data_IF_676083110341
#
_entry.id   IF_676083110341
#
_cell.length_a   1.000
_cell.length_b   1.000
_cell.length_c   1.000
_cell.angle_alpha   90.00
_cell.angle_beta   90.00
_cell.angle_gamma   90.00
#
_symmetry.space_group_name_H-M   'P 1'
#
loop_
_entity.id
_entity.type
_entity.pdbx_description
1 polymer ?
#
# COMPACT_ATOMS: atom_id res chain seq x y z
N UNK A 1 10.24 -22.50 -5.92
CA UNK A 1 10.48 -21.19 -5.78
C UNK A 1 9.86 -20.55 -6.92
N UNK A 2 9.15 -19.68 -7.05
CA UNK A 2 8.26 -18.82 -7.76
C UNK A 2 8.99 -17.96 -8.57
N UNK A 3 8.36 -18.06 -10.35
CA UNK A 3 9.44 -16.71 -10.78
C UNK A 3 9.09 -15.31 -10.54
N UNK A 4 10.03 -14.47 -9.50
CA UNK A 4 9.89 -13.26 -9.31
C UNK A 4 9.80 -12.34 -10.37
N UNK A 5 10.16 -12.62 -11.92
CA UNK A 5 9.72 -11.70 -12.29
C UNK A 5 8.23 -11.29 -12.83
N UNK A 6 7.34 -11.41 -12.39
CA UNK A 6 5.64 -10.85 -12.60
C UNK A 6 5.64 -9.62 -11.42
N UNK A 7 5.96 -9.94 -10.60
CA UNK A 7 6.33 -8.73 -9.42
C UNK A 7 7.02 -7.31 -9.88
N UNK A 8 7.70 -7.84 -10.33
CA UNK A 8 8.74 -5.96 -10.98
C UNK A 8 7.97 -5.80 -12.27
N UNK A 9 7.10 -6.66 -12.98
CA UNK A 9 6.71 -6.26 -14.58
C UNK A 9 5.45 -5.31 -13.45
N UNK A 10 4.92 -6.01 -12.52
CA UNK A 10 3.53 -4.96 -11.63
C UNK A 10 3.93 -4.23 -10.96
N UNK A 11 5.07 -3.79 -10.28
CA UNK A 11 5.59 -2.42 -9.51
C UNK A 11 5.76 -1.39 -11.16
N UNK A 12 6.31 -1.78 -12.13
CA UNK A 12 6.63 -0.23 -13.07
C UNK A 12 5.51 -0.37 -13.84
N UNK A 13 4.26 -1.06 -13.69
CA UNK A 13 2.71 -0.78 -14.37
C UNK A 13 2.15 0.25 -13.26
N UNK A 14 2.26 -0.09 -11.72
CA UNK A 14 1.23 0.52 -10.89
C UNK A 14 2.56 1.99 -10.81
N UNK A 15 3.71 2.18 -11.04
CA UNK A 15 4.30 3.29 -10.69
C UNK A 15 4.31 4.11 -12.34
N UNK A 16 3.94 3.76 -13.33
CA UNK A 16 3.98 4.17 -14.35
C UNK A 16 2.33 5.08 -14.21
N UNK A 17 1.63 4.06 -13.81
CA UNK A 17 -0.09 4.74 -13.77
C UNK A 17 0.02 5.84 -12.93
N UNK A 18 0.78 5.95 -11.87
CA UNK A 18 1.13 6.97 -10.75
C UNK A 18 1.33 7.84 -11.44
N UNK A 19 2.78 7.71 -11.92
CA UNK A 19 3.40 9.08 -12.88
C UNK A 19 1.96 9.58 -13.80
N UNK A 20 1.42 8.58 -14.62
CA UNK A 20 0.30 9.45 -15.54
C UNK A 20 -0.28 10.68 -14.64
N UNK A 21 -0.71 9.79 -13.59
CA UNK A 21 -1.70 10.67 -12.79
C UNK A 21 -1.17 11.99 -12.52
N UNK A 22 0.01 12.25 -12.04
CA UNK A 22 0.48 13.53 -11.62
C UNK A 22 1.81 14.46 -12.87
N UNK A 23 1.80 13.78 -13.80
CA UNK A 23 2.99 14.08 -14.68
C UNK A 23 2.30 15.50 -15.29
N UNK A 24 1.57 16.03 -15.57
CA UNK A 24 0.77 16.90 -15.98
C UNK A 24 -0.27 18.31 -14.76
N UNK A 25 0.04 17.73 -13.67
CA UNK A 25 -0.17 18.67 -12.80
C UNK A 25 0.07 19.52 -12.68
N UNK A 26 -0.45 21.02 -12.28
CA UNK A 26 0.17 22.55 -12.34
C UNK A 26 0.63 22.31 -10.69
N UNK A 27 1.23 23.78 -10.10
CA UNK A 27 2.14 23.63 -8.79
C UNK A 27 0.46 23.55 -7.79
N UNK A 28 -0.41 24.01 -8.10
CA UNK A 28 -1.29 24.21 -7.53
C UNK A 28 -1.97 23.30 -7.05
N UNK A 29 -1.91 22.02 -8.13
CA UNK A 29 -2.64 20.67 -7.79
C UNK A 29 -1.57 19.71 -6.94
N UNK A 30 -0.24 19.47 -7.19
CA UNK A 30 0.85 19.44 -6.60
C UNK A 30 1.04 19.88 -5.15
N UNK A 31 0.17 21.03 -4.39
CA UNK A 31 0.05 21.35 -3.78
C UNK A 31 -1.47 20.97 -3.05
N UNK A 32 -1.93 20.47 -3.44
CA UNK A 32 -3.84 19.96 -3.06
C UNK A 32 -3.50 19.06 -2.33
N UNK A 33 -4.31 18.94 -1.08
CA UNK A 33 -4.35 18.20 0.27
C UNK A 33 -4.67 16.59 -0.26
N UNK A 34 -4.07 15.81 0.78
CA UNK A 34 -4.64 14.49 0.26
C UNK A 34 -5.15 13.70 1.45
N UNK A 35 -6.07 13.08 1.87
CA UNK A 35 -6.93 12.30 2.78
C UNK A 35 -5.84 11.83 3.66
N UNK A 36 -4.49 11.63 3.67
CA UNK A 36 -3.23 11.55 5.01
C UNK A 36 -3.04 12.77 5.61
N UNK A 37 -3.72 12.95 6.65
CA UNK A 37 -3.32 14.12 7.31
C UNK A 37 -1.80 15.19 6.90
N UNK A 38 -1.92 16.18 6.65
CA UNK A 38 -1.05 16.63 6.47
C UNK A 38 0.18 16.80 5.68
N UNK A 39 -0.54 15.73 4.70
CA UNK A 39 0.24 15.52 3.12
C UNK A 39 -0.15 15.82 2.19
N UNK A 40 0.06 16.53 1.07
CA UNK A 40 -0.34 16.81 0.02
C UNK A 40 0.29 15.82 -1.35
N UNK A 41 -0.22 16.02 -2.29
CA UNK A 41 0.25 15.27 -3.55
C UNK A 41 1.78 14.97 -3.88
N UNK A 42 2.32 16.26 -3.51
CA UNK A 42 4.02 16.56 -3.16
C UNK A 42 4.57 15.78 -2.23
N UNK A 43 3.82 15.34 -1.27
CA UNK A 43 4.87 14.63 0.08
C UNK A 43 3.86 12.93 -0.48
N UNK A 44 3.42 13.02 -0.89
CA UNK A 44 2.87 11.75 -1.47
C UNK A 44 3.98 10.71 -2.54
N UNK A 45 4.47 11.92 -3.07
CA UNK A 45 5.25 11.43 -4.37
C UNK A 45 6.81 11.07 -3.58
N UNK A 46 6.89 12.57 -2.68
CA UNK A 46 8.09 12.79 -1.78
C UNK A 46 8.52 11.92 -1.08
N UNK A 47 7.66 10.82 -0.56
CA UNK A 47 7.19 9.64 0.60
C UNK A 47 7.80 8.39 -0.15
N UNK A 48 7.35 8.25 -1.77
CA UNK A 48 7.65 7.18 -2.40
C UNK A 48 8.90 7.11 -3.09
N UNK A 49 10.06 8.50 -3.19
CA UNK A 49 11.01 8.71 -3.65
C UNK A 49 12.00 8.35 -2.81
N UNK A 50 11.67 9.05 -1.18
CA UNK A 50 12.40 8.73 -0.36
C UNK A 50 12.44 7.32 0.07
N UNK A 51 11.35 6.43 -0.06
CA UNK A 51 11.35 4.85 0.40
C UNK A 51 12.34 4.27 -0.75
N UNK A 52 11.90 4.36 -1.90
CA UNK A 52 12.87 3.76 -3.11
C UNK A 52 14.16 4.06 -2.96
N UNK A 53 14.59 4.93 -2.50
CA UNK A 53 16.27 5.41 -1.67
C UNK A 53 16.84 4.85 -1.41
N UNK A 54 16.07 4.26 -0.11
CA UNK A 54 16.33 3.55 1.19
C UNK A 54 16.34 2.07 1.00
N UNK A 55 15.36 1.38 -0.04
CA UNK A 55 15.31 0.29 -1.07
C UNK A 55 16.35 0.16 -2.07
N UNK A 56 16.84 1.47 -2.10
CA UNK A 56 18.17 1.34 -3.25
C UNK A 56 19.55 1.17 -2.10
N UNK A 57 19.57 2.01 -1.56
CA UNK A 57 20.76 1.55 0.09
C UNK A 57 20.62 0.07 0.14
N UNK A 58 19.54 -0.18 0.79
CA UNK A 58 19.59 -1.69 1.22
C UNK A 58 20.01 -2.50 0.44
N UNK A 59 19.59 -2.96 -0.55
CA UNK A 59 20.29 -3.74 -1.72
C UNK A 59 21.58 -3.53 -2.51
N UNK A 60 21.83 -1.92 -2.39
CA UNK A 60 23.38 -1.63 -3.01
C UNK A 60 24.39 -1.43 -2.55
N UNK A 61 24.21 -0.86 -0.64
CA UNK A 61 24.72 -0.47 -0.09
C UNK A 61 24.58 -0.33 1.35
N UNK A 62 24.44 -2.02 2.27
CA UNK A 62 24.73 -2.33 3.66
C UNK A 62 25.08 -1.33 4.23
N UNK A 63 25.98 -0.97 4.47
CA UNK A 63 26.30 -0.16 5.34
C UNK A 63 25.45 1.33 5.49
N UNK A 64 25.92 1.72 4.48
CA UNK A 64 24.95 2.95 3.77
C UNK A 64 23.28 3.30 4.58
N UNK A 65 22.94 1.91 4.13
CA UNK A 65 21.54 1.54 5.05
C UNK A 65 21.42 1.20 6.41
N UNK A 66 22.17 0.93 6.78
CA UNK A 66 22.12 0.99 8.39
C UNK A 66 22.44 1.93 8.97
N UNK A 67 23.60 3.10 8.78
CA UNK A 67 23.46 4.24 8.93
C UNK A 67 22.37 5.42 9.09
N UNK A 68 21.37 5.31 7.66
CA UNK A 68 20.56 5.55 7.19
C UNK A 68 19.12 5.22 8.34
N UNK A 69 18.89 3.85 8.64
CA UNK A 69 18.08 2.99 9.54
C UNK A 69 18.10 3.26 11.35
N UNK A 70 19.54 4.07 11.23
CA UNK A 70 20.05 4.55 12.82
C UNK A 70 18.90 5.63 12.71
N UNK A 71 18.67 6.98 11.96
CA UNK A 71 18.32 7.73 12.07
C UNK A 71 16.93 7.61 12.44
N UNK A 72 16.12 6.55 12.10
CA UNK A 72 14.93 6.20 12.39
C UNK A 72 14.83 5.96 13.71
N UNK A 73 15.87 5.85 14.23
CA UNK A 73 15.36 5.17 15.87
C UNK A 73 15.93 6.30 16.45
N UNK A 74 16.54 7.56 16.35
CA UNK A 74 16.93 8.65 16.89
C UNK A 74 15.20 9.78 16.45
N UNK A 75 14.79 9.43 15.63
CA UNK A 75 13.57 10.56 15.16
C UNK A 75 12.15 9.10 14.71
N UNK A 76 11.98 8.63 15.56
CA UNK A 76 11.06 7.07 15.36
C UNK A 76 9.54 8.02 14.65
N UNK A 77 9.01 9.05 15.27
CA UNK A 77 8.08 9.83 15.29
C UNK A 77 7.76 10.57 13.77
N UNK A 78 8.76 11.20 13.73
CA UNK A 78 8.97 12.37 12.72
C UNK A 78 9.70 11.75 11.59
N UNK A 79 10.72 10.62 11.44
CA UNK A 79 11.38 10.45 10.67
C UNK A 79 10.88 10.14 8.73
N UNK A 80 9.39 9.48 8.53
CA UNK A 80 8.76 9.36 7.82
C UNK A 80 8.28 10.75 6.77
N UNK A 81 7.58 11.87 8.27
CA UNK A 81 7.16 13.04 7.68
C UNK A 81 8.27 13.80 7.51
N UNK A 82 9.27 13.74 8.07
CA UNK A 82 10.69 15.11 7.79
C UNK A 82 11.01 14.35 6.47
N UNK A 83 11.30 12.99 5.67
CA UNK A 83 11.67 12.35 4.37
C UNK A 83 10.64 13.28 3.73
N UNK A 84 9.27 13.04 3.93
CA UNK A 84 8.18 12.85 2.64
C UNK A 84 8.40 15.13 3.00
N UNK A 85 8.43 15.54 4.27
CA UNK A 85 8.51 17.18 4.16
C UNK A 85 9.77 17.86 3.31
N UNK A 86 11.48 16.89 3.36
CA UNK A 86 12.12 17.32 2.67
C UNK A 86 12.07 17.39 1.34
N UNK A 87 11.28 16.00 1.27
CA UNK A 87 11.64 16.08 -0.70
C UNK A 87 10.40 17.36 -1.52
N UNK A 88 9.36 17.23 -0.40
CA UNK A 88 8.20 18.20 -1.05
C UNK A 88 8.37 19.78 -1.38
N UNK A 89 9.42 19.95 -0.93
CA UNK A 89 10.17 21.14 -0.75
C UNK A 89 11.05 21.48 -2.41
N UNK A 90 11.38 20.61 -2.80
CA UNK A 90 11.67 20.61 -4.30
C UNK A 90 10.20 20.65 -5.28
N UNK A 91 10.68 21.36 -6.29
CA UNK A 91 9.25 21.60 -7.56
C UNK A 91 8.94 20.58 -8.09
N UNK A 92 7.95 20.42 -8.24
CA UNK A 92 7.34 19.13 -9.08
C UNK A 92 8.09 18.90 -10.09
N UNK A 93 8.77 19.79 -11.25
CA UNK A 93 9.04 18.87 -12.27
C UNK A 93 10.68 18.36 -11.60
N UNK A 94 11.49 19.07 -10.68
CA UNK A 94 12.92 17.78 -10.18
C UNK A 94 12.11 16.73 -9.00
N UNK A 95 11.49 17.00 -8.18
CA UNK A 95 10.62 15.80 -7.59
C UNK A 95 10.29 14.46 -8.50
N UNK A 96 9.32 14.79 -9.93
CA UNK A 96 9.49 13.56 -10.36
C UNK A 96 10.15 12.84 -11.25
N UNK A 97 11.20 14.24 -11.65
CA UNK A 97 12.75 13.58 -12.06
C UNK A 97 13.05 12.85 -11.47
N UNK A 98 13.54 12.83 -9.98
CA UNK A 98 14.37 12.30 -8.95
C UNK A 98 13.72 10.80 -9.03
N UNK A 99 12.27 11.15 -8.72
CA UNK A 99 11.37 9.56 -8.72
C UNK A 99 11.27 8.54 -9.41
N UNK A 100 11.42 9.40 -10.57
CA UNK A 100 11.41 8.59 -11.89
C UNK A 100 12.45 7.98 -12.02
N UNK A 101 14.14 8.41 -11.63
CA UNK A 101 15.53 7.86 -11.78
C UNK A 101 15.68 6.76 -10.72
N UNK A 102 15.26 7.40 -9.61
CA UNK A 102 15.16 6.22 -8.15
C UNK A 102 14.41 4.86 -8.51
N UNK A 103 13.07 5.16 -9.38
CA UNK A 103 12.69 3.78 -9.60
C UNK A 103 13.14 2.64 -10.30
N UNK A 104 13.67 3.26 -11.16
CA UNK A 104 14.26 2.69 -12.19
C UNK A 104 15.91 2.00 -11.91
N UNK A 105 16.62 3.03 -11.30
CA UNK A 105 17.91 2.14 -10.17
C UNK A 105 17.17 1.30 -9.68
N UNK A 106 16.64 1.61 -8.76
CA UNK A 106 15.84 0.43 -8.01
C UNK A 106 15.09 -0.54 -8.57
N UNK A 107 14.40 -1.01 -9.51
CA UNK A 107 13.98 -1.81 -10.59
C UNK A 107 15.35 -2.60 -11.04
N UNK A 108 16.44 -2.32 -11.28
CA UNK A 108 17.58 -2.48 -11.85
C UNK A 108 18.29 -3.06 -10.85
N UNK A 109 18.39 -2.55 -9.76
CA UNK A 109 19.35 -3.38 -8.63
C UNK A 109 18.66 -4.43 -8.07
N UNK A 110 17.11 -4.62 -7.62
CA UNK A 110 16.24 -5.88 -7.56
C UNK A 110 16.07 -6.65 -8.45
N UNK A 111 16.01 -6.73 -9.80
CA UNK A 111 16.44 -7.37 -10.69
C UNK A 111 17.39 -8.61 -10.52
N UNK A 112 18.81 -7.69 -10.36
CA UNK A 112 20.07 -8.14 -10.13
C UNK A 112 19.95 -9.16 -8.44
N UNK A 113 19.65 -8.43 -7.78
CA UNK A 113 19.84 -9.18 -6.36
C UNK A 113 18.91 -10.54 -6.41
N UNK A 114 17.67 -10.55 -6.81
CA UNK A 114 16.86 -11.38 -7.57
C UNK A 114 17.43 -12.71 -8.47
N UNK A 115 18.26 -12.47 -9.29
CA UNK A 115 19.19 -13.44 -10.11
C UNK A 115 20.24 -14.03 -8.85
N UNK A 116 20.89 -13.52 -7.71
CA UNK A 116 21.60 -13.87 -7.03
C UNK A 116 21.38 -14.20 -5.73
N UNK A 117 19.84 -14.50 -5.55
CA UNK A 117 18.83 -15.14 -4.52
C UNK A 117 19.40 -14.10 -3.01
N UNK A 118 19.95 -12.95 -3.54
CA UNK A 118 20.29 -11.75 -2.13
C UNK A 118 19.15 -11.64 -1.45
N UNK A 119 19.44 -11.63 -0.23
CA UNK A 119 19.23 -11.12 1.10
C UNK A 119 19.34 -9.63 1.76
N UNK A 120 18.63 -9.03 2.02
CA UNK A 120 19.36 -7.64 2.34
C UNK A 120 18.64 -6.86 3.63
N UNK A 121 19.30 -6.23 4.35
CA UNK A 121 18.44 -5.75 5.90
C UNK A 121 17.39 -4.33 5.45
N UNK A 122 16.48 -4.89 6.12
CA UNK A 122 15.12 -3.63 6.16
C UNK A 122 14.97 -2.88 7.98
N UNK A 123 14.11 -2.18 7.67
CA UNK A 123 13.62 -1.86 9.23
C UNK A 123 12.96 -3.08 10.42
N UNK A 124 12.65 -4.36 9.60
CA UNK A 124 12.30 -5.22 10.24
C UNK A 124 13.39 -6.74 9.78
N UNK A 125 12.75 -7.80 9.67
CA UNK A 125 13.32 -9.24 9.12
C UNK A 125 13.93 -8.56 7.78
N UNK A 126 15.25 -9.27 6.96
CA UNK A 126 15.80 -8.94 6.23
C UNK A 126 15.07 -10.05 4.96
N UNK A 127 14.86 -8.87 3.69
CA UNK A 127 14.13 -9.25 2.36
C UNK A 127 14.96 -9.82 1.76
N UNK A 128 13.89 -10.37 0.51
CA UNK A 128 14.23 -10.59 -0.50
C UNK A 128 13.92 -9.77 -1.36
N UNK A 129 14.62 -9.98 -2.75
CA UNK A 129 14.47 -8.74 -3.99
C UNK A 129 12.82 -8.84 -4.00
N UNK A 130 12.48 -10.02 -4.46
CA UNK A 130 11.03 -10.25 -4.25
C UNK A 130 9.93 -9.57 -3.48
N UNK A 131 10.43 -9.59 -2.33
CA UNK A 131 9.48 -9.00 -0.82
C UNK A 131 9.60 -7.75 -1.32
N UNK A 132 10.32 -6.69 -1.18
CA UNK A 132 10.93 -5.45 -1.28
C UNK A 132 10.11 -5.00 -2.72
N UNK A 133 10.20 -5.86 -3.54
CA UNK A 133 9.01 -5.28 -4.70
C UNK A 133 8.27 -5.22 -4.56
N UNK A 134 7.31 -6.62 -3.65
CA UNK A 134 5.91 -6.64 -3.17
C UNK A 134 5.50 -5.52 -1.88
N UNK A 135 6.60 -4.61 -1.18
CA UNK A 135 6.20 -3.72 -0.51
C UNK A 135 6.05 -2.29 -1.41
N UNK A 136 7.11 -2.52 -2.18
CA UNK A 136 7.36 -1.07 -2.91
C UNK A 136 6.26 -1.19 -4.07
N UNK A 137 5.25 -2.10 -4.03
CA UNK A 137 4.21 -1.87 -4.82
C UNK A 137 2.78 -1.68 -3.99
N UNK A 138 2.66 -2.12 -3.10
CA UNK A 138 1.91 -1.39 -2.48
C UNK A 138 1.92 -0.27 -1.86
N UNK A 139 3.17 -0.01 -1.50
CA UNK A 139 3.41 1.37 -1.23
C UNK A 139 3.08 2.13 -2.12
N UNK A 140 3.42 1.88 -3.36
CA UNK A 140 2.63 2.99 -4.54
C UNK A 140 1.95 3.17 -4.45
N UNK A 141 0.85 1.76 -4.90
CA UNK A 141 -0.69 1.57 -4.66
C UNK A 141 -1.64 2.27 -3.95
N UNK A 142 -0.77 2.51 -2.55
CA UNK A 142 -1.65 2.94 -1.78
C UNK A 142 -1.52 4.44 -1.56
N UNK A 143 -0.21 5.10 -1.75
CA UNK A 143 0.29 6.84 -1.92
C UNK A 143 -0.81 7.06 -3.34
N UNK A 144 -0.68 5.86 -4.75
CA UNK A 144 -1.22 6.31 -5.17
C UNK A 144 -3.23 6.54 -5.52
N UNK A 145 -3.73 5.43 -4.59
CA UNK A 145 -4.81 5.88 -3.99
C UNK A 145 -4.96 7.33 -3.05
N UNK A 146 -4.12 7.73 -2.42
CA UNK A 146 -4.33 9.00 -2.09
C UNK A 146 -4.58 10.29 -3.10
N UNK A 147 -3.42 10.06 -3.96
CA UNK A 147 -3.21 11.14 -5.16
C UNK A 147 -4.91 10.84 -5.67
N UNK A 148 -5.10 9.57 -5.88
CA UNK A 148 -6.10 9.62 -6.76
C UNK A 148 -7.47 10.28 -6.03
N UNK A 149 -7.68 9.92 -4.89
CA UNK A 149 -8.53 10.54 -3.90
C UNK A 149 -8.43 11.96 -3.83
N UNK A 150 -7.01 12.69 -3.78
CA UNK A 150 -6.98 13.99 -3.95
C UNK A 150 -7.49 14.75 -5.27
N UNK A 151 -7.07 14.23 -6.85
CA UNK A 151 -7.96 14.69 -7.64
C UNK A 151 -9.18 14.35 -8.06
N UNK A 152 -10.07 13.37 -7.54
CA UNK A 152 -11.18 12.87 -7.73
C UNK A 152 -11.51 11.92 -8.61
N UNK A 153 -10.16 11.38 -9.16
CA UNK A 153 -10.16 10.00 -9.97
C UNK A 153 -10.46 8.75 -9.50
N UNK A 154 -11.49 8.20 -10.05
CA UNK A 154 -11.49 6.50 -10.04
C UNK A 154 -10.36 5.96 -10.94
N UNK A 155 -9.93 5.23 -9.95
CA UNK A 155 -8.35 4.07 -10.51
C UNK A 155 -9.47 2.60 -10.99
N UNK A 156 -9.21 2.34 -11.82
CA UNK A 156 -9.59 1.00 -12.47
C UNK A 156 -8.71 -0.04 -11.74
N UNK A 157 -9.26 -0.87 -10.76
CA UNK A 157 -8.62 -1.83 -9.95
C UNK A 157 -8.14 -2.91 -11.01
N UNK A 158 -7.00 -3.45 -10.72
CA UNK A 158 -6.15 -4.47 -11.68
C UNK A 158 -5.67 -5.86 -10.95
N UNK A 159 -5.18 -7.02 -11.25
CA UNK A 159 -4.75 -7.92 -10.89
C UNK A 159 -3.52 -7.84 -10.36
N UNK A 160 -2.83 -6.72 -10.27
CA UNK A 160 -1.66 -6.43 -9.85
C UNK A 160 -2.01 -6.31 -8.04
N UNK A 161 -3.50 -6.01 -7.72
CA UNK A 161 -3.87 -6.41 -6.41
C UNK A 161 -3.35 -7.76 -5.57
N UNK A 162 -3.15 -8.29 -6.46
CA UNK A 162 -2.56 -9.88 -5.80
C UNK A 162 -1.26 -9.70 -4.82
N UNK A 163 -0.76 -8.74 -5.06
CA UNK A 163 0.83 -8.22 -4.67
C UNK A 163 0.35 -7.67 -2.76
N UNK A 164 -0.53 -6.86 -2.94
CA UNK A 164 -1.14 -5.72 -1.80
C UNK A 164 -1.90 -7.13 -0.99
N UNK A 165 -3.18 -7.64 -1.34
CA UNK A 165 -3.44 -8.96 -0.29
C UNK A 165 -2.56 -9.82 -0.11
N UNK A 166 -1.64 -10.46 -0.48
CA UNK A 166 0.10 -11.49 0.10
C UNK A 166 0.40 -10.31 0.92
N UNK A 167 0.85 -9.40 0.68
CA UNK A 167 2.14 -8.55 1.81
C UNK A 167 0.62 -8.58 3.05
N UNK A 168 -0.87 -8.15 2.75
CA UNK A 168 -1.88 -7.86 4.21
C UNK A 168 -1.58 -9.09 4.64
N UNK A 169 -2.37 -10.14 4.31
CA UNK A 169 -1.90 -11.37 4.76
C UNK A 169 -1.16 -11.76 5.72
N UNK A 170 0.29 -11.51 5.18
CA UNK A 170 1.75 -12.25 5.49
C UNK A 170 1.83 -11.12 7.14
N UNK A 171 1.64 -9.44 6.77
CA UNK A 171 1.46 -9.28 8.15
C UNK A 171 0.69 -8.96 8.75
N UNK A 172 -0.48 -10.41 9.32
CA UNK A 172 -1.32 -10.04 9.61
C UNK A 172 -0.92 -10.45 11.62
N UNK A 173 0.09 -10.90 11.60
CA UNK A 173 0.74 -11.18 12.81
C UNK A 173 1.23 -10.08 13.56
N UNK A 174 2.04 -9.37 12.29
CA UNK A 174 2.71 -8.20 12.75
C UNK A 174 1.38 -6.93 13.67
N UNK A 175 0.56 -6.74 12.46
CA UNK A 175 -1.08 -6.14 13.24
C UNK A 175 -1.38 -6.68 14.24
N UNK A 176 -1.69 -7.97 14.33
CA UNK A 176 -1.56 -7.83 16.10
C UNK A 176 -0.48 -7.16 16.93
N UNK A 177 0.85 -7.75 16.73
CA UNK A 177 1.98 -7.39 17.48
C UNK A 177 2.34 -5.83 17.66
N UNK A 178 1.60 -5.19 16.75
CA UNK A 178 1.47 -3.73 16.70
C UNK A 178 0.78 -3.08 17.76
N UNK A 179 -0.33 -3.73 18.33
CA UNK A 179 -1.25 -3.57 19.25
C UNK A 179 -1.24 -4.16 20.28
N UNK A 180 -0.47 -4.50 20.73
CA UNK A 180 0.25 -5.99 21.96
C UNK A 180 -0.95 -6.92 21.83
N UNK A 181 -1.58 -7.25 21.15
CA UNK A 181 -2.45 -8.65 20.89
C UNK A 181 -1.46 -9.71 20.48
N UNK A 182 -2.17 -11.13 21.20
CA UNK A 182 -1.04 -12.39 20.92
C UNK A 182 -1.72 -12.36 19.28
N UNK A 183 -0.67 -12.71 18.52
CA UNK A 183 -0.86 -13.27 16.92
C UNK A 183 -2.08 -14.60 17.23
N UNK A 184 -2.97 -15.05 16.29
CA UNK A 184 -3.85 -15.78 16.15
C UNK A 184 -2.94 -17.46 15.95
N UNK A 185 -3.28 -18.19 16.81
CA UNK A 185 -2.49 -19.31 16.28
C UNK A 185 -2.96 -20.50 15.34
N UNK A 186 -4.40 -20.29 14.69
CA UNK A 186 -4.78 -20.94 13.78
C UNK A 186 -4.82 -20.32 12.24
N UNK A 187 -4.14 -20.51 11.44
CA UNK A 187 -3.92 -19.74 9.63
C UNK A 187 -5.44 -19.26 9.32
N UNK A 188 -5.95 -18.27 8.47
CA UNK A 188 -7.05 -17.41 8.47
C UNK A 188 -7.23 -18.41 6.56
N UNK A 189 -8.70 -18.71 6.13
CA UNK A 189 -8.84 -18.96 5.17
C UNK A 189 -8.94 -17.57 4.59
N UNK A 190 -8.60 -16.93 3.33
CA UNK A 190 -9.12 -15.42 2.22
C UNK A 190 -9.66 -16.19 1.07
N UNK A 191 -10.67 -15.49 1.18
CA UNK A 191 -11.18 -15.88 -0.29
C UNK A 191 -11.93 -14.49 -0.47
N UNK A 192 -10.80 -13.90 -1.69
CA UNK A 192 -11.01 -12.47 -2.11
C UNK A 192 -11.08 -12.70 -3.97
N UNK A 193 -12.45 -11.62 -4.27
CA UNK A 193 -12.99 -11.19 -5.78
C UNK A 193 -11.62 -10.88 -6.27
N UNK A 194 -10.86 -10.93 -7.32
CA UNK A 194 -10.12 -10.42 -7.85
C UNK A 194 -10.94 -9.14 -9.05
N UNK A 195 -10.36 -8.25 -9.32
CA UNK A 195 -10.52 -7.86 -10.27
C UNK A 195 -10.89 -8.47 -11.52
N UNK A 196 -10.44 -9.54 -12.20
CA UNK A 196 -10.63 -9.79 -13.52
C UNK A 196 -11.87 -11.17 -13.35
N UNK A 197 -12.69 -10.94 -11.69
CA UNK A 197 -13.74 -11.95 -11.08
C UNK A 197 -13.29 -13.23 -11.17
N UNK A 198 -11.71 -13.70 -10.95
CA UNK A 198 -11.26 -14.84 -10.39
C UNK A 198 -11.00 -15.04 -9.28
N UNK A 199 -11.06 -15.51 -8.05
CA UNK A 199 -11.41 -15.80 -7.11
C UNK A 199 -9.96 -16.40 -6.44
N UNK A 200 -9.26 -15.68 -5.53
CA UNK A 200 -8.07 -15.73 -5.13
C UNK A 200 -7.60 -16.61 -3.76
N UNK A 201 -7.48 -17.36 -3.48
CA UNK A 201 -7.54 -18.11 -2.15
C UNK A 201 -6.17 -18.32 -1.45
N UNK A 202 -6.11 -18.15 -0.14
CA UNK A 202 -5.25 -18.32 0.71
C UNK A 202 -5.35 -18.87 1.80
N UNK A 203 -4.04 -19.96 2.55
CA UNK A 203 -4.89 -20.63 3.90
C UNK A 203 -5.29 -21.88 3.67
N UNK A 204 -5.80 -22.88 4.47
CA UNK A 204 -6.20 -24.03 4.80
C UNK A 204 -7.65 -23.47 4.14
N UNK A 205 -8.16 -24.60 3.48
CA UNK A 205 -10.10 -24.72 2.45
C UNK A 205 -10.70 -24.76 4.49
N UNK A 206 -10.28 -25.60 5.28
CA UNK A 206 -11.17 -26.19 6.53
C UNK A 206 -10.83 -25.31 7.55
N UNK A 207 -10.15 -24.12 7.30
CA UNK A 207 -10.02 -23.38 8.67
C UNK A 207 -10.87 -22.91 9.26
N UNK A 208 -11.06 -22.34 10.63
CA UNK A 208 -12.34 -21.94 11.00
C UNK A 208 -12.43 -20.48 10.97
N UNK A 209 -11.26 -20.12 10.56
CA UNK A 209 -10.91 -18.22 10.80
C UNK A 209 -11.42 -17.85 9.17
N UNK A 210 -12.23 -17.25 8.94
CA UNK A 210 -12.74 -17.13 7.73
C UNK A 210 -12.69 -15.43 6.75
N UNK A 211 -12.45 -15.05 6.32
CA UNK A 211 -12.68 -13.58 5.41
C UNK A 211 -13.20 -13.52 3.87
N UNK A 212 -14.10 -12.86 3.74
CA UNK A 212 -14.46 -13.34 2.02
C UNK A 212 -14.54 -11.97 1.65
N UNK A 213 -14.66 -11.86 0.49
CA UNK A 213 -15.08 -10.04 -0.55
C UNK A 213 -14.63 -10.05 -1.45
N UNK A 214 -14.68 -8.61 -1.86
CA UNK A 214 -13.66 -8.11 -2.92
C UNK A 214 -12.46 -8.06 -2.73
N UNK A 215 -11.37 -7.99 -3.38
CA UNK A 215 -9.79 -7.95 -3.09
C UNK A 215 -9.42 -6.67 -3.35
N UNK A 216 -10.47 -5.45 -3.63
CA UNK A 216 -9.61 -4.17 -3.62
C UNK A 216 -9.94 -3.82 -2.13
N UNK A 217 -11.64 -4.14 -1.56
CA UNK A 217 -11.79 -3.61 -0.36
C UNK A 217 -11.17 -4.31 0.55
N UNK A 218 -10.10 -5.63 0.71
CA UNK A 218 -9.45 -5.97 1.14
C UNK A 218 -8.06 -5.26 1.14
N UNK A 219 -7.41 -4.68 -0.13
CA UNK A 219 -6.30 -3.93 -0.25
C UNK A 219 -6.37 -2.44 0.56
N UNK A 220 -7.86 -1.81 0.53
CA UNK A 220 -8.20 -0.29 0.84
C UNK A 220 -8.27 -0.79 2.65
N UNK A 221 -8.55 -1.54 2.77
CA UNK A 221 -8.12 -2.06 4.58
C UNK A 221 -7.29 -2.23 5.02
N UNK A 222 -6.19 -3.02 4.18
CA UNK A 222 -4.91 -3.29 4.90
C UNK A 222 -4.01 -2.46 4.64
N UNK A 223 -4.26 -1.28 3.90
CA UNK A 223 -3.45 0.14 3.84
C UNK A 223 -3.78 1.06 4.36
N UNK A 224 -5.21 -0.02 4.95
CA UNK A 224 -5.89 1.95 6.15
C UNK A 224 -6.36 3.01 4.98
N UNK A 225 -6.62 2.75 3.75
CA UNK A 225 -7.55 3.40 2.56
C UNK A 225 -9.10 3.68 2.95
N UNK A 226 -9.45 2.96 3.64
CA UNK A 226 -11.26 3.01 4.07
C UNK A 226 -10.98 2.24 5.32
N UNK A 227 -12.28 2.67 5.92
CA UNK A 227 -13.13 1.92 7.09
C UNK A 227 -13.62 0.77 6.72
N UNK A 228 -13.48 -0.27 7.87
CA UNK A 228 -13.88 -1.66 7.52
C UNK A 228 -15.84 -1.69 7.55
N UNK A 229 -15.98 -0.50 7.87
CA UNK A 229 -17.71 -0.47 7.91
C UNK A 229 -17.87 0.24 6.41
N UNK A 230 -17.06 0.78 5.93
CA UNK A 230 -17.48 1.08 4.61
C UNK A 230 -17.06 0.38 3.37
N UNK A 231 -16.34 -1.07 3.94
CA UNK A 231 -16.01 -2.12 2.57
C UNK A 231 -16.82 -3.90 2.86
N UNK A 232 -17.16 -4.26 1.68
CA UNK A 232 -18.07 -5.05 1.14
C UNK A 232 -16.71 -6.52 1.88
N UNK A 233 -16.53 -6.45 3.35
CA UNK A 233 -15.40 -7.74 4.10
C UNK A 233 -16.59 -7.84 5.20
N UNK A 234 -16.86 -9.66 5.20
CA UNK A 234 -16.76 -10.49 5.92
C UNK A 234 -16.12 -11.46 6.55
N UNK A 235 -16.10 -11.48 7.74
CA UNK A 235 -14.98 -12.58 8.63
C UNK A 235 -16.64 -13.51 9.28
N UNK A 236 -15.65 -14.84 9.61
CA UNK A 236 -16.30 -15.51 9.96
C UNK A 236 -15.09 -16.34 11.20
N UNK A 237 -15.01 -16.36 12.44
CA UNK A 237 -14.30 -16.36 13.59
C UNK A 237 -14.02 -15.23 14.49
N UNK A 238 -13.54 -15.42 15.54
CA UNK A 238 -13.34 -13.82 16.57
C UNK A 238 -11.70 -13.47 15.79
N UNK A 239 -11.03 -13.98 15.79
CA UNK A 239 -9.61 -13.64 15.45
C UNK A 239 -9.75 -12.99 13.98
N UNK A 240 -10.34 -13.43 12.95
CA UNK A 240 -10.78 -13.08 11.73
C UNK A 240 -11.72 -11.89 11.74
N UNK A 241 -12.41 -11.84 12.76
CA UNK A 241 -13.51 -10.29 12.75
C UNK A 241 -12.63 -9.54 13.23
N UNK A 242 -11.68 -9.85 14.52
CA UNK A 242 -10.79 -8.74 15.31
C UNK A 242 -9.61 -8.46 14.21
N UNK A 243 -8.70 -9.00 13.33
CA UNK A 243 -7.91 -8.63 11.99
C UNK A 243 -8.60 -7.57 11.57
N UNK A 244 -9.95 -7.68 10.96
CA UNK A 244 -10.40 -6.73 10.07
C UNK A 244 -10.37 -5.50 10.95
N UNK A 245 -10.62 -5.20 12.38
CA UNK A 245 -10.05 -3.93 12.94
C UNK A 245 -8.94 -3.45 12.67
N UNK A 246 -7.98 -4.13 12.96
CA UNK A 246 -6.85 -3.85 12.98
C UNK A 246 -5.71 -4.20 12.59
N UNK A 247 -5.97 -4.40 10.66
CA UNK A 247 -5.20 -4.91 9.82
C UNK A 247 -4.51 -3.59 9.37
N UNK A 248 -3.26 -4.25 9.08
CA UNK A 248 -2.41 -3.13 8.66
C UNK A 248 -0.74 -3.69 7.56
N UNK A 249 -0.96 -3.69 6.66
CA UNK A 249 0.17 -3.98 5.67
C UNK A 249 1.54 -3.50 5.46
N UNK A 250 1.89 -2.67 6.30
CA UNK A 250 2.90 -1.69 6.44
C UNK A 250 3.71 -1.74 7.45
N UNK A 251 4.98 -1.40 7.64
CA UNK A 251 5.86 -1.58 8.86
C UNK A 251 5.80 0.21 9.44
N UNK A 252 5.74 0.15 10.80
CA UNK A 252 5.19 1.11 11.46
C UNK A 252 4.43 1.17 12.65
N UNK A 253 3.90 2.25 13.29
CA UNK A 253 3.44 2.24 14.44
C UNK A 253 1.62 1.75 13.53
N UNK A 254 1.08 1.44 14.70
CA UNK A 254 -0.71 1.73 13.77
C UNK A 254 -1.43 3.12 14.01
N UNK A 255 -1.71 2.79 12.09
CA UNK A 255 -2.20 4.11 12.55
C UNK A 255 -3.80 4.30 12.57
N UNK A 256 -4.41 4.93 13.08
CA UNK A 256 -5.82 5.27 13.10
C UNK A 256 -6.85 5.06 11.76
N UNK A 257 -6.43 4.80 10.42
CA UNK A 257 -7.34 4.61 9.18
C UNK A 257 -7.40 5.88 9.24
N UNK A 258 -9.25 5.34 8.12
CA UNK A 258 -9.66 6.49 7.73
C UNK A 258 -11.15 6.39 8.68
N UNK A 259 -11.84 7.78 8.96
CA UNK A 259 -12.97 7.24 9.79
C UNK A 259 -14.28 6.80 9.03
N UNK A 260 -15.14 5.84 9.55
CA UNK A 260 -16.58 5.50 8.66
C UNK A 260 -16.97 6.64 7.99
N UNK A 261 -17.39 6.22 6.62
CA UNK A 261 -17.98 7.39 5.87
C UNK A 261 -16.88 8.20 4.93
N UNK A 262 -15.98 8.43 5.45
CA UNK A 262 -14.57 9.47 4.75
C UNK A 262 -14.30 8.29 3.04
N UNK A 263 -15.45 8.21 2.78
CA UNK A 263 -15.09 7.17 0.96
C UNK A 263 -14.10 8.00 0.54
N UNK A 264 -13.26 7.37 -0.53
CA UNK A 264 -12.80 8.02 -1.45
C UNK A 264 -13.93 8.91 -2.65
N UNK A 265 -13.37 10.02 -2.82
CA UNK A 265 -14.25 10.73 -3.68
C UNK A 265 -15.22 9.99 -5.15
N UNK A 266 -15.60 9.06 -5.38
CA UNK A 266 -15.91 8.22 -6.35
C UNK A 266 -16.82 7.25 -5.95
N UNK A 267 -17.09 6.50 -5.00
CA UNK A 267 -18.11 5.44 -4.95
C UNK A 267 -19.53 6.97 -4.53
N UNK A 268 -20.38 7.72 -5.85
CA UNK A 268 -21.84 8.29 -5.32
C UNK A 268 -22.40 6.48 -5.36
N UNK A 269 -22.86 6.85 -4.03
CA UNK A 269 -23.75 5.77 -3.67
C UNK A 269 -25.15 5.86 -4.81
N UNK A 270 -25.59 4.36 -4.77
CA UNK A 270 -26.95 4.29 -5.64
C UNK A 270 -27.96 5.35 -4.95
N UNK A 271 -27.95 5.68 -6.27
CA UNK A 271 -29.12 7.09 -5.83
C UNK A 271 -30.28 6.18 -6.03
N UNK A 272 -31.12 5.89 -4.63
CA UNK A 272 -32.07 5.23 -4.18
C UNK A 272 -33.15 5.87 -5.86
N UNK A 273 -34.41 4.47 -6.21
CA UNK A 273 -34.87 5.23 -6.89
C UNK A 273 -35.92 6.06 -6.44
N UNK A 274 -36.12 6.93 -6.62
CA UNK A 274 -37.61 7.63 -6.85
C UNK A 274 -38.59 6.86 -6.43
N UNK A 275 -39.77 6.80 -5.65
CA UNK A 275 -41.00 6.21 -5.73
C UNK A 275 -41.72 6.44 -6.83
N UNK A 276 -41.92 6.04 -7.97
CA UNK A 276 -42.77 6.06 -8.93
C UNK A 276 -44.77 6.47 -8.38
N UNK A 277 -44.53 8.35 -8.73
CA UNK A 277 -46.17 8.60 -8.29
C UNK A 277 -46.69 7.42 -9.22
N UNK A 278 -48.25 7.28 -8.47
CA UNK A 278 -49.41 6.64 -8.97
C UNK A 278 -49.57 7.69 -10.13
N UNK A 279 -50.20 7.21 -11.32
CA UNK A 279 -50.60 7.73 -12.46
C UNK A 279 -52.07 7.80 -11.85
N UNK A 280 -52.55 9.02 -12.17
CA UNK A 280 -54.20 9.18 -12.02
C UNK A 280 -54.91 9.73 -12.97
#
# INVERSE_FOLDING_TARGET
>A
MSDPTPVFADLREESRELDLLVAELTEQEWARATPAPRWSIAHQIAHLHWTDRAALLAVSDEAAFRKFAEQALTSPDSFVDDGAAEGARLGPAELLTRWREGRQSLDRALREAAARHTRFPWFGPPMSAASMATGRLMETWAHGQDVADALGVVRAPTDRLRHVVHIGMRARDFAFGARGLPAPREEFRVEVRAPSGELWTYGPEDAAQRITGPAVDLCLLVTQRAHRADLALTAEGPDADRWLDIAQAFAGPPGTGRAPGEAAPGEAAPQAAAPEEPIR
#
